data_IF_918287667818
#
_entry.id   IF_918287667818
#
_cell.length_a   1.000
_cell.length_b   1.000
_cell.length_c   1.000
_cell.angle_alpha   90.00
_cell.angle_beta   90.00
_cell.angle_gamma   90.00
#
_symmetry.space_group_name_H-M   'P 1'
#
loop_
_entity.id
_entity.type
_entity.pdbx_description
1 polymer ?
#
# COMPACT_ATOMS: atom_id res chain seq x y z
N UNK A 1 -62.69 -3.90 26.13
CA UNK A 1 -62.85 -4.57 24.97
C UNK A 1 -61.80 -3.68 24.16
N UNK A 2 -60.74 -4.33 23.88
CA UNK A 2 -59.53 -4.10 22.69
C UNK A 2 -59.49 -4.99 21.74
N UNK A 3 -59.61 -4.40 20.27
CA UNK A 3 -59.57 -4.33 19.25
C UNK A 3 -57.96 -4.39 18.73
N UNK A 4 -57.39 -5.53 18.64
CA UNK A 4 -55.72 -5.10 17.95
C UNK A 4 -55.88 -5.34 16.25
N UNK A 5 -55.40 -4.56 16.09
CA UNK A 5 -55.21 -4.06 14.49
C UNK A 5 -53.77 -4.27 13.96
N UNK A 6 -54.10 -5.95 13.62
CA UNK A 6 -53.08 -6.72 12.53
C UNK A 6 -53.23 -6.13 11.29
N UNK A 7 -52.41 -5.27 10.71
CA UNK A 7 -51.97 -4.48 9.35
C UNK A 7 -51.10 -5.90 8.95
N UNK A 8 -51.95 -6.52 7.83
CA UNK A 8 -51.51 -7.33 6.92
C UNK A 8 -50.35 -6.43 5.86
N UNK A 9 -48.99 -6.47 6.10
CA UNK A 9 -47.96 -6.38 5.08
C UNK A 9 -48.41 -7.30 3.75
N UNK A 10 -49.42 -6.03 3.00
CA UNK A 10 -49.27 -7.20 1.47
C UNK A 10 -48.17 -7.32 0.75
N UNK A 11 -46.95 -8.41 1.00
CA UNK A 11 -46.29 -9.02 0.37
C UNK A 11 -46.69 -9.35 -1.46
N UNK A 12 -46.28 -8.11 -1.96
CA UNK A 12 -46.66 -8.03 -3.81
C UNK A 12 -45.28 -9.63 -4.10
N UNK A 13 -45.77 -9.95 -4.39
CA UNK A 13 -45.52 -11.50 -5.61
C UNK A 13 -45.50 -11.06 -6.91
N UNK A 14 -44.25 -10.20 -7.30
CA UNK A 14 -44.18 -11.00 -9.09
C UNK A 14 -42.69 -11.62 -8.45
N UNK A 15 -42.34 -12.89 -8.86
CA UNK A 15 -41.11 -13.43 -8.69
C UNK A 15 -40.71 -13.46 -9.56
N UNK A 16 -39.11 -12.52 -9.53
CA UNK A 16 -37.61 -13.14 -10.49
C UNK A 16 -37.30 -14.72 -9.47
N UNK A 17 -37.64 -15.33 -9.73
CA UNK A 17 -37.83 -16.99 -9.08
C UNK A 17 -36.65 -17.28 -8.28
N UNK A 18 -35.56 -16.77 -8.61
CA UNK A 18 -34.09 -17.28 -7.48
C UNK A 18 -33.44 -16.19 -6.86
N UNK A 19 -34.40 -14.88 -6.18
CA UNK A 19 -33.52 -13.74 -5.83
C UNK A 19 -34.01 -13.42 -4.79
N UNK A 20 -33.66 -13.77 -3.61
CA UNK A 20 -33.99 -13.00 -2.32
C UNK A 20 -33.58 -11.79 -1.75
N UNK A 21 -34.24 -10.54 -1.44
CA UNK A 21 -33.53 -9.19 -1.23
C UNK A 21 -34.10 -8.79 -0.18
N UNK A 22 -33.04 -8.65 0.57
CA UNK A 22 -33.39 -8.15 2.51
C UNK A 22 -33.01 -6.55 2.15
N UNK A 23 -33.67 -5.94 2.68
CA UNK A 23 -32.89 -4.37 2.95
C UNK A 23 -33.26 -4.18 4.36
N UNK A 24 -32.00 -3.07 4.73
CA UNK A 24 -31.83 -3.20 6.59
C UNK A 24 -30.49 -2.83 6.74
N UNK A 25 -30.20 -1.73 7.67
CA UNK A 25 -29.14 -1.64 8.20
C UNK A 25 -28.56 -2.36 9.60
N UNK A 26 -29.17 -3.37 9.84
CA UNK A 26 -29.10 -4.67 10.27
C UNK A 26 -27.56 -5.28 10.04
N UNK A 27 -26.55 -5.69 10.69
CA UNK A 27 -25.92 -6.41 10.07
C UNK A 27 -26.23 -8.08 10.28
N UNK A 28 -26.14 -8.89 9.26
CA UNK A 28 -26.65 -10.15 9.29
C UNK A 28 -26.59 -11.40 9.80
N UNK A 29 -26.98 -11.63 11.07
CA UNK A 29 -26.33 -12.97 11.70
C UNK A 29 -27.66 -14.11 12.00
N UNK A 30 -27.83 -15.12 10.97
CA UNK A 30 -29.20 -15.65 10.47
C UNK A 30 -28.87 -17.54 9.49
N UNK A 31 -29.42 -18.02 9.41
CA UNK A 31 -29.61 -19.05 8.74
C UNK A 31 -30.41 -18.97 7.67
N UNK A 32 -30.21 -19.16 6.01
CA UNK A 32 -30.54 -18.53 4.95
C UNK A 32 -30.99 -20.12 3.84
N UNK A 33 -32.14 -20.17 3.49
CA UNK A 33 -32.11 -21.36 2.73
C UNK A 33 -32.00 -20.77 1.20
N UNK A 34 -31.54 -21.82 0.10
CA UNK A 34 -30.70 -21.40 -0.67
C UNK A 34 -31.97 -22.62 -1.67
N UNK A 35 -32.63 -22.39 -2.86
CA UNK A 35 -33.13 -23.02 -3.54
C UNK A 35 -32.22 -24.05 -4.90
N UNK A 36 -32.26 -24.85 -5.36
CA UNK A 36 -31.67 -25.14 -6.34
C UNK A 36 -32.26 -24.74 -7.45
N UNK A 37 -31.74 -24.61 -8.53
CA UNK A 37 -29.82 -25.10 -9.07
C UNK A 37 -28.89 -23.35 -8.74
N UNK A 38 -30.09 -22.46 -8.27
CA UNK A 38 -29.46 -21.31 -8.26
C UNK A 38 -30.19 -20.08 -7.44
N UNK A 39 -29.96 -19.74 -6.30
CA UNK A 39 -30.65 -18.45 -5.53
C UNK A 39 -29.48 -17.37 -5.64
N UNK A 40 -29.59 -16.52 -5.54
CA UNK A 40 -28.79 -15.04 -5.47
C UNK A 40 -29.69 -14.45 -3.70
N UNK A 41 -28.86 -14.45 -2.73
CA UNK A 41 -29.57 -13.48 -1.41
C UNK A 41 -28.45 -12.45 -1.53
N UNK A 42 -29.32 -11.01 -1.35
CA UNK A 42 -28.77 -9.85 -1.72
C UNK A 42 -29.15 -8.79 -0.20
N UNK A 43 -28.38 -8.58 0.04
CA UNK A 43 -28.26 -7.33 1.55
C UNK A 43 -28.05 -6.17 0.70
N UNK A 44 -29.14 -5.50 0.80
CA UNK A 44 -29.03 -3.80 0.48
C UNK A 44 -29.03 -3.20 1.25
N UNK A 45 -28.83 -1.80 0.91
CA UNK A 45 -28.74 -0.67 2.20
C UNK A 45 -28.08 -1.31 3.40
N UNK A 46 -27.01 -2.22 3.31
CA UNK A 46 -26.37 -2.13 4.16
C UNK A 46 -24.98 -1.55 5.22
N UNK A 47 -25.75 -0.58 6.04
CA UNK A 47 -25.07 0.57 6.62
C UNK A 47 -23.52 0.04 7.08
N UNK A 48 -22.34 0.66 6.25
CA UNK A 48 -20.64 0.92 6.54
C UNK A 48 -19.49 1.78 7.25
N UNK A 49 -19.57 2.05 8.46
CA UNK A 49 -18.62 2.82 8.54
C UNK A 49 -17.12 2.87 7.86
N UNK A 50 -16.79 3.94 7.91
CA UNK A 50 -15.69 4.27 6.95
C UNK A 50 -14.23 3.97 7.81
N UNK A 51 -13.19 2.95 7.55
CA UNK A 51 -12.36 2.82 8.37
C UNK A 51 -12.62 1.13 8.89
N UNK A 52 -14.01 0.99 9.34
CA UNK A 52 -13.54 -0.29 10.38
C UNK A 52 -13.66 -1.71 9.52
N UNK A 53 -13.62 -2.55 9.82
CA UNK A 53 -13.24 -3.98 9.45
C UNK A 53 -14.47 -4.68 9.55
N UNK A 54 -14.76 -5.42 8.42
CA UNK A 54 -16.19 -6.28 8.41
C UNK A 54 -16.05 -7.41 8.17
N UNK A 55 -16.05 -8.64 9.19
CA UNK A 55 -15.87 -10.26 8.99
C UNK A 55 -17.18 -10.90 8.27
N UNK A 56 -16.95 -11.15 7.18
CA UNK A 56 -18.04 -12.20 6.42
C UNK A 56 -17.92 -12.97 6.30
N UNK A 57 -18.48 -14.14 7.50
CA UNK A 57 -19.05 -14.87 7.97
C UNK A 57 -19.69 -15.96 7.06
N UNK A 58 -19.54 -17.49 6.53
CA UNK A 58 -20.40 -18.18 5.88
C UNK A 58 -20.00 -19.45 6.22
N UNK A 59 -21.09 -19.90 6.71
CA UNK A 59 -21.02 -21.82 7.50
C UNK A 59 -22.10 -22.52 6.46
N UNK A 60 -21.87 -23.94 5.72
CA UNK A 60 -22.49 -24.90 5.14
C UNK A 60 -23.31 -25.55 6.19
N UNK A 61 -24.78 -25.21 6.51
CA UNK A 61 -25.39 -26.18 8.45
C UNK A 61 -26.33 -26.77 7.40
N UNK A 62 -25.85 -27.38 5.99
CA UNK A 62 -26.68 -28.56 5.47
C UNK A 62 -25.69 -29.74 4.43
N UNK A 63 -26.08 -30.88 4.50
CA UNK A 63 -24.90 -31.49 3.94
C UNK A 63 -24.91 -32.07 2.43
N UNK A 64 -24.99 -30.94 1.58
CA UNK A 64 -25.09 -30.69 0.41
C UNK A 64 -24.15 -29.88 -0.31
N UNK A 65 -23.09 -29.69 -0.84
CA UNK A 65 -22.01 -29.16 -1.35
C UNK A 65 -22.61 -27.80 -2.68
N UNK A 66 -21.90 -26.79 -2.34
CA UNK A 66 -22.45 -25.80 -3.31
C UNK A 66 -21.18 -25.11 -3.82
N UNK A 67 -21.22 -24.05 -4.76
CA UNK A 67 -20.26 -23.34 -4.83
C UNK A 67 -21.13 -21.52 -5.05
N UNK A 68 -19.87 -21.03 -3.95
CA UNK A 68 -20.48 -19.54 -3.50
C UNK A 68 -19.84 -18.91 -3.98
N UNK A 69 -20.78 -17.48 -4.74
CA UNK A 69 -19.64 -16.24 -4.53
C UNK A 69 -19.99 -15.11 -4.22
N UNK A 70 -19.16 -14.40 -3.43
CA UNK A 70 -19.79 -13.23 -2.51
C UNK A 70 -19.16 -11.92 -3.82
N UNK A 71 -19.67 -11.55 -3.68
CA UNK A 71 -19.38 -9.89 -4.69
C UNK A 71 -20.19 -8.75 -3.59
N UNK A 72 -19.42 -7.84 -3.45
CA UNK A 72 -20.06 -6.73 -2.57
C UNK A 72 -19.74 -5.19 -3.48
N UNK A 73 -20.87 -4.50 -3.57
CA UNK A 73 -20.65 -3.06 -3.65
C UNK A 73 -20.47 -1.96 -3.09
N UNK A 74 -19.90 -0.72 -3.40
CA UNK A 74 -19.49 -0.06 -1.99
C UNK A 74 -20.70 0.95 -3.02
N UNK A 75 -20.61 2.30 -1.86
CA UNK A 75 -21.91 2.97 -2.13
C UNK A 75 -21.73 4.08 -3.18
N UNK A 76 -20.45 4.13 -4.06
CA UNK A 76 -20.23 4.36 -5.57
C UNK A 76 -20.42 3.62 -6.37
N UNK A 77 -21.17 2.20 -6.14
CA UNK A 77 -21.35 1.38 -6.76
C UNK A 77 -19.97 0.59 -7.28
N UNK A 78 -18.83 0.58 -6.90
CA UNK A 78 -17.70 -0.14 -7.25
C UNK A 78 -17.71 -1.44 -6.85
N UNK A 79 -17.60 -2.05 -7.45
CA UNK A 79 -17.27 -4.22 -7.42
C UNK A 79 -16.29 -4.79 -6.74
N UNK A 80 -16.38 -5.29 -5.97
CA UNK A 80 -15.45 -6.14 -5.28
C UNK A 80 -15.92 -7.84 -5.22
N UNK A 81 -15.31 -8.45 -5.69
CA UNK A 81 -15.02 -10.01 -6.28
C UNK A 81 -14.31 -10.86 -4.63
N UNK A 82 -15.33 -10.94 -3.75
CA UNK A 82 -14.45 -11.02 -2.48
C UNK A 82 -14.13 -12.75 -2.18
N UNK A 83 -15.21 -13.29 -2.99
CA UNK A 83 -14.59 -14.77 -2.81
C UNK A 83 -15.37 -15.38 -3.77
N UNK A 84 -14.67 -16.26 -4.73
CA UNK A 84 -15.53 -17.56 -5.18
C UNK A 84 -14.70 -18.89 -4.67
N UNK A 85 -15.41 -19.84 -4.24
CA UNK A 85 -15.13 -21.21 -4.04
C UNK A 85 -16.25 -21.92 -3.81
N UNK A 86 -16.06 -23.76 -3.80
CA UNK A 86 -16.88 -24.33 -3.49
C UNK A 86 -16.81 -24.75 -1.95
N UNK A 87 -18.59 -24.29 -1.20
CA UNK A 87 -18.38 -25.00 0.36
C UNK A 87 -18.63 -26.38 -0.11
N UNK A 88 -17.68 -27.01 1.03
CA UNK A 88 -18.40 -28.57 0.93
C UNK A 88 -18.13 -29.40 2.09
N UNK A 89 -19.04 -30.47 2.51
CA UNK A 89 -18.24 -31.05 3.91
C UNK A 89 -17.13 -32.07 3.57
N UNK A 90 -15.96 -32.15 3.88
CA UNK A 90 -14.98 -33.32 4.34
C UNK A 90 -15.28 -34.59 4.86
N UNK A 91 -15.34 -35.49 4.13
CA UNK A 91 -15.82 -36.65 5.41
C UNK A 91 -14.87 -36.77 6.91
N UNK A 92 -13.75 -36.85 6.02
CA UNK A 92 -12.16 -36.93 7.22
C UNK A 92 -12.14 -36.37 7.82
N UNK A 93 -12.81 -34.74 7.33
CA UNK A 93 -12.24 -33.33 8.31
C UNK A 93 -13.22 -32.24 8.22
N UNK A 94 -14.47 -32.57 9.00
CA UNK A 94 -15.55 -31.87 9.33
C UNK A 94 -15.76 -30.26 9.40
N UNK A 95 -14.99 -30.00 9.66
CA UNK A 95 -13.78 -28.35 9.48
C UNK A 95 -13.32 -27.87 8.18
N UNK A 96 -12.88 -28.79 7.28
CA UNK A 96 -12.15 -28.56 5.92
C UNK A 96 -13.33 -27.90 5.21
N UNK A 97 -13.01 -26.87 4.34
CA UNK A 97 -14.34 -26.61 3.22
C UNK A 97 -15.52 -25.88 3.68
N UNK A 98 -15.74 -26.60 5.26
CA UNK A 98 -17.49 -25.98 5.40
C UNK A 98 -17.67 -24.86 5.56
N UNK A 99 -16.51 -23.84 5.76
CA UNK A 99 -17.12 -22.66 6.21
C UNK A 99 -16.01 -21.61 5.64
N UNK A 100 -16.19 -20.28 5.65
CA UNK A 100 -15.33 -19.17 5.14
C UNK A 100 -15.23 -18.03 5.81
N UNK A 101 -14.50 -17.51 6.41
CA UNK A 101 -14.60 -16.13 6.95
C UNK A 101 -13.05 -15.25 6.23
N UNK A 102 -13.90 -14.10 5.78
CA UNK A 102 -12.93 -12.91 5.26
C UNK A 102 -13.62 -11.65 5.73
N UNK A 103 -11.93 -11.09 5.87
CA UNK A 103 -12.76 -9.20 6.48
C UNK A 103 -12.89 -8.62 5.28
N UNK A 104 -13.44 -7.34 5.18
CA UNK A 104 -13.31 -6.51 4.55
C UNK A 104 -13.65 -5.03 5.28
N UNK A 105 -12.31 -3.87 4.89
CA UNK A 105 -12.19 -2.88 5.18
C UNK A 105 -12.76 -1.76 4.66
N UNK A 106 -13.41 -0.83 4.81
CA UNK A 106 -14.08 -0.04 4.65
C UNK A 106 -13.43 1.55 3.90
N UNK A 107 -13.39 2.03 3.10
CA UNK A 107 -12.02 3.23 2.66
C UNK A 107 -13.64 3.93 2.30
N UNK A 108 -15.01 4.16 2.42
CA UNK A 108 -16.14 4.74 2.04
C UNK A 108 -17.37 4.64 3.12
N UNK A 109 -17.88 5.45 3.86
CA UNK A 109 -19.16 5.14 4.65
C UNK A 109 -20.50 5.43 4.01
N UNK A 110 -21.32 4.72 4.31
CA UNK A 110 -22.46 4.43 3.64
C UNK A 110 -22.75 3.55 3.39
N UNK A 111 -24.27 2.85 2.26
CA UNK A 111 -24.46 1.98 1.96
C UNK A 111 -23.96 1.37 1.72
N UNK A 112 -24.05 -0.33 1.82
CA UNK A 112 -23.36 -1.41 0.64
C UNK A 112 -24.47 -1.82 0.60
N UNK A 113 -23.99 -2.97 -0.77
CA UNK A 113 -24.95 -4.35 -1.13
C UNK A 113 -24.11 -5.13 -1.39
N UNK A 114 -24.47 -6.27 -0.95
CA UNK A 114 -23.72 -7.37 -0.58
C UNK A 114 -24.50 -8.44 -1.08
N UNK A 115 -23.85 -9.47 -2.10
CA UNK A 115 -25.17 -10.72 -2.78
C UNK A 115 -23.94 -11.87 -2.70
N UNK A 116 -25.17 -13.19 -2.01
CA UNK A 116 -24.23 -14.44 -2.13
C UNK A 116 -24.88 -14.89 -3.05
N UNK A 117 -24.31 -15.70 -4.19
CA UNK A 117 -24.60 -16.23 -5.33
C UNK A 117 -24.31 -17.54 -5.30
N UNK A 118 -25.05 -19.16 -4.89
CA UNK A 118 -25.36 -20.46 -4.60
C UNK A 118 -25.61 -20.64 -5.50
N UNK A 119 -24.95 -21.53 -6.21
CA UNK A 119 -25.21 -22.77 -7.43
C UNK A 119 -24.88 -24.05 -6.39
N UNK A 120 -26.12 -24.79 -6.79
CA UNK A 120 -25.89 -26.12 -5.85
C UNK A 120 -27.28 -27.18 -7.14
N UNK A 121 -26.94 -28.81 -6.51
CA UNK A 121 -28.08 -29.33 -7.33
C UNK A 121 -29.13 -29.92 -6.32
N UNK A 122 -28.83 -29.62 -4.80
CA UNK A 122 -29.87 -29.30 -3.70
C UNK A 122 -29.98 -28.45 -2.81
N UNK A 123 -31.40 -28.47 -2.58
CA UNK A 123 -31.74 -27.01 -1.65
C UNK A 123 -30.83 -27.29 -0.24
N UNK A 124 -29.81 -26.41 0.36
CA UNK A 124 -29.22 -26.33 1.41
C UNK A 124 -29.77 -24.69 2.21
N UNK A 125 -29.07 -24.84 3.19
CA UNK A 125 -28.70 -23.62 4.64
C UNK A 125 -27.77 -23.11 4.46
N UNK A 126 -27.51 -21.67 4.26
CA UNK A 126 -26.56 -21.31 4.81
C UNK A 126 -26.08 -20.51 6.11
N UNK A 127 -25.54 -20.60 6.63
CA UNK A 127 -25.80 -19.69 8.13
C UNK A 127 -24.52 -18.18 7.32
N UNK A 128 -24.68 -17.43 7.67
CA UNK A 128 -24.17 -16.17 7.02
C UNK A 128 -24.09 -14.85 8.42
N UNK A 129 -23.24 -14.59 8.48
CA UNK A 129 -22.96 -13.46 9.73
C UNK A 129 -22.26 -12.39 9.28
N UNK A 130 -22.23 -11.41 9.21
CA UNK A 130 -21.08 -10.16 9.60
C UNK A 130 -21.21 -8.60 10.92
N UNK A 131 -19.92 -9.44 10.81
CA UNK A 131 -19.82 -8.45 12.46
C UNK A 131 -19.03 -7.49 12.31
N UNK A 132 -19.20 -6.61 12.53
CA UNK A 132 -17.72 -4.93 12.89
C UNK A 132 -16.99 -5.42 13.69
N UNK A 133 -16.05 -5.67 13.05
CA UNK A 133 -14.68 -5.80 13.77
C UNK A 133 -13.84 -4.25 14.13
N UNK A 134 -12.22 -4.40 13.78
CA UNK A 134 -11.64 -3.22 14.69
C UNK A 134 -11.80 -2.39 13.60
N UNK A 135 -10.76 -1.25 13.86
CA UNK A 135 -10.68 0.14 12.85
C UNK A 135 -8.91 -0.21 12.17
N UNK A 136 -9.36 -0.33 10.74
CA UNK A 136 -8.52 -1.13 9.83
C UNK A 136 -7.13 -1.32 9.87
N UNK A 137 -6.46 -0.51 9.18
CA UNK A 137 -5.17 -0.49 9.90
C UNK A 137 -4.41 0.10 10.90
N UNK A 138 -5.01 0.52 11.76
CA UNK A 138 -5.17 1.56 12.66
C UNK A 138 -4.91 0.63 14.10
N UNK A 139 -5.97 -0.61 13.97
CA UNK A 139 -5.77 -1.14 15.19
C UNK A 139 -4.23 -2.27 15.15
N UNK A 140 -3.88 -1.94 13.78
CA UNK A 140 -2.43 -3.14 13.73
C UNK A 140 -1.31 -2.18 14.32
N UNK A 141 -1.39 -0.85 14.53
CA UNK A 141 -0.23 -0.28 14.62
C UNK A 141 -0.12 -0.45 16.53
N UNK A 142 0.91 -0.40 17.14
CA UNK A 142 0.99 -0.55 18.37
C UNK A 142 0.80 0.98 19.16
N UNK A 143 0.14 0.34 19.70
CA UNK A 143 -0.83 1.32 21.22
C UNK A 143 0.25 2.41 21.41
N UNK A 144 1.56 2.26 21.90
CA UNK A 144 2.56 2.97 21.87
C UNK A 144 2.76 3.81 21.00
N UNK A 145 2.24 3.65 19.99
CA UNK A 145 2.75 4.69 18.44
C UNK A 145 1.67 5.60 18.34
N UNK A 146 0.27 5.12 18.19
CA UNK A 146 -0.89 5.72 17.98
C UNK A 146 -0.96 6.62 18.35
N UNK A 147 -0.46 7.79 19.44
CA UNK A 147 -0.53 9.16 19.34
C UNK A 147 0.36 9.96 18.68
N UNK A 148 1.62 9.12 18.00
CA UNK A 148 2.44 9.72 17.29
C UNK A 148 1.92 9.79 15.24
N UNK A 149 0.68 9.20 15.28
CA UNK A 149 0.19 9.63 13.91
C UNK A 149 0.12 10.73 12.96
N UNK A 150 0.52 11.13 12.84
CA UNK A 150 0.66 12.08 11.44
C UNK A 150 -0.11 12.05 10.22
N UNK A 151 -0.52 11.17 9.90
CA UNK A 151 -1.73 10.52 8.86
C UNK A 151 -2.37 9.43 8.87
N UNK A 152 -3.37 9.05 8.84
CA UNK A 152 -4.20 7.64 8.94
C UNK A 152 -5.26 7.90 7.64
N UNK A 153 -5.36 7.34 6.80
CA UNK A 153 -6.67 7.08 6.31
C UNK A 153 -6.70 5.06 5.52
N UNK A 154 -7.58 5.33 5.04
CA UNK A 154 -8.28 3.80 3.91
C UNK A 154 -8.68 4.51 3.05
N UNK A 155 -8.31 4.17 1.07
CA UNK A 155 -8.64 4.74 -0.15
C UNK A 155 -8.83 3.72 -0.38
N UNK A 156 -9.97 3.89 -1.30
CA UNK A 156 -9.96 2.92 -2.83
C UNK A 156 -9.19 2.91 -3.70
N UNK A 157 -8.39 2.40 -4.26
CA UNK A 157 -7.80 2.26 -5.54
C UNK A 157 -7.98 2.06 -6.72
N UNK A 158 -8.13 2.63 -7.73
CA UNK A 158 -8.40 1.13 -8.74
C UNK A 158 -6.75 1.28 -9.28
N UNK A 159 -6.80 0.29 -10.45
CA UNK A 159 -5.69 -0.09 -11.25
C UNK A 159 -4.78 1.19 -11.89
N UNK A 160 -3.31 1.29 -11.55
CA UNK A 160 -3.27 2.50 -12.06
C UNK A 160 -3.22 3.65 -11.35
N UNK A 161 -3.93 3.92 -10.38
CA UNK A 161 -4.16 5.34 -9.53
C UNK A 161 -3.40 5.52 -8.87
N UNK A 162 -3.04 6.89 -8.95
CA UNK A 162 -1.93 7.48 -7.93
C UNK A 162 -2.67 8.88 -7.20
N UNK A 163 -2.55 8.59 -5.86
CA UNK A 163 -3.13 9.76 -4.58
C UNK A 163 -1.90 9.91 -3.88
N UNK A 164 -1.68 11.52 -3.92
CA UNK A 164 -0.56 12.53 -3.33
C UNK A 164 -0.87 13.02 -1.44
N UNK A 165 -0.28 12.86 -0.83
CA UNK A 165 -0.56 13.52 0.70
C UNK A 165 0.35 14.74 0.82
N UNK A 166 0.10 16.16 1.35
CA UNK A 166 1.08 16.47 2.35
C UNK A 166 0.89 16.44 3.76
N UNK A 167 2.28 16.32 4.30
CA UNK A 167 2.48 15.94 5.11
C UNK A 167 3.43 16.81 6.02
N UNK A 168 3.30 17.23 7.49
CA UNK A 168 4.73 18.14 7.44
C UNK A 168 5.24 17.03 8.52
N UNK A 169 6.79 17.42 8.31
CA UNK A 169 7.53 16.34 9.45
C UNK A 169 8.54 17.63 9.56
N UNK A 170 9.15 16.91 11.23
CA UNK A 170 10.38 17.56 11.59
C UNK A 170 11.50 17.34 10.88
N UNK A 171 12.61 18.13 11.11
CA UNK A 171 14.38 17.95 11.14
C UNK A 171 14.52 16.47 11.90
N UNK A 172 15.34 15.92 11.46
CA UNK A 172 16.30 14.76 12.48
C UNK A 172 15.07 13.79 13.26
N UNK A 173 14.47 13.65 12.52
CA UNK A 173 13.41 12.72 13.14
C UNK A 173 13.22 11.34 11.63
N UNK A 174 12.42 10.37 12.84
CA UNK A 174 12.73 8.85 11.96
C UNK A 174 11.37 8.49 11.82
N UNK A 175 10.70 8.68 10.74
CA UNK A 175 9.30 8.28 10.38
C UNK A 175 8.98 6.90 10.12
N UNK A 176 7.88 6.07 10.70
CA UNK A 176 7.46 4.97 10.03
C UNK A 176 6.65 5.17 9.34
N UNK A 177 6.27 4.31 7.81
CA UNK A 177 5.04 4.48 6.78
C UNK A 177 4.54 3.14 6.83
N UNK A 178 3.14 2.61 7.00
CA UNK A 178 2.78 1.57 7.10
C UNK A 178 1.57 1.41 5.93
N UNK A 179 1.58 0.13 5.27
CA UNK A 179 0.90 -0.06 4.66
C UNK A 179 0.04 -1.27 4.44
N UNK A 180 -1.14 -1.52 4.21
CA UNK A 180 -1.64 -3.02 4.34
C UNK A 180 -3.18 -2.78 3.06
N UNK A 181 -2.97 -3.73 2.54
CA UNK A 181 -3.88 -4.20 2.05
C UNK A 181 -5.62 -4.77 3.00
N UNK A 182 -6.62 -3.86 3.01
CA UNK A 182 -7.69 -4.15 3.36
C UNK A 182 -8.98 -4.30 2.90
N UNK A 183 -9.11 -4.51 1.60
CA UNK A 183 -10.09 -5.36 0.75
C UNK A 183 -9.67 -7.06 0.46
N UNK A 184 -10.06 -7.99 0.44
CA UNK A 184 -10.01 -9.49 0.15
C UNK A 184 -9.92 -9.11 -1.60
N UNK A 185 -9.49 -9.94 -2.55
CA UNK A 185 -9.24 -10.80 -3.52
C UNK A 185 -9.64 -12.00 -3.53
N UNK A 186 -10.11 -12.32 -4.75
CA UNK A 186 -11.04 -13.69 -4.63
C UNK A 186 -9.86 -14.56 -4.83
N UNK A 187 -10.06 -15.89 -4.47
CA UNK A 187 -8.58 -16.96 -4.90
C UNK A 187 -9.25 -17.04 -6.32
N UNK A 188 -9.93 -17.08 -6.80
CA UNK A 188 -9.64 -17.69 -8.53
C UNK A 188 -9.41 -16.26 -9.20
N UNK A 189 -8.85 -15.63 -8.79
CA UNK A 189 -8.63 -14.25 -9.58
C UNK A 189 -7.11 -14.39 -9.58
N UNK A 190 -6.24 -15.17 -8.55
CA UNK A 190 -5.11 -15.42 -8.84
C UNK A 190 -4.27 -14.11 -8.99
N UNK A 191 -4.75 -13.05 -8.08
CA UNK A 191 -3.87 -11.79 -8.64
C UNK A 191 -3.26 -11.07 -7.82
N UNK A 192 -2.55 -10.18 -7.80
CA UNK A 192 -1.48 -9.32 -6.67
C UNK A 192 -1.86 -7.64 -6.68
N UNK A 193 -1.27 -7.05 -5.82
CA UNK A 193 -1.64 -5.90 -5.78
C UNK A 193 -0.22 -5.13 -5.09
N UNK A 194 0.51 -4.03 -6.61
CA UNK A 194 1.84 -4.09 -6.15
C UNK A 194 1.61 -2.21 -5.78
N UNK A 195 2.66 -2.23 -4.94
CA UNK A 195 2.74 -0.39 -4.74
C UNK A 195 4.14 0.15 -4.89
N UNK A 196 3.37 0.94 -5.42
CA UNK A 196 5.29 2.20 -5.67
C UNK A 196 4.89 3.88 -4.59
N UNK A 197 5.65 3.94 -3.57
CA UNK A 197 5.77 4.82 -2.82
C UNK A 197 7.30 5.68 -3.16
N UNK A 198 6.41 7.02 -3.32
CA UNK A 198 7.82 7.99 -3.12
C UNK A 198 7.61 8.79 -2.24
N UNK A 199 8.53 9.63 -1.21
CA UNK A 199 8.31 11.05 -1.17
C UNK A 199 9.10 12.13 -1.26
N UNK A 200 8.60 13.10 -1.63
CA UNK A 200 9.19 14.31 -2.11
C UNK A 200 9.42 15.46 -0.85
N UNK A 201 10.48 16.14 -1.00
CA UNK A 201 11.10 16.65 0.44
C UNK A 201 10.50 18.51 0.22
N UNK A 202 10.57 19.30 0.77
CA UNK A 202 10.01 20.51 1.12
C UNK A 202 11.49 21.34 0.08
N UNK A 203 12.56 21.12 -0.39
CA UNK A 203 13.41 21.15 -1.33
C UNK A 203 12.95 20.28 -2.83
N UNK A 204 12.09 19.75 -2.83
CA UNK A 204 11.78 18.78 -4.20
C UNK A 204 13.04 17.56 -4.33
N UNK A 205 13.21 17.65 -3.69
CA UNK A 205 13.77 16.06 -3.76
C UNK A 205 13.00 14.84 -3.56
N UNK A 206 13.24 13.67 -4.36
CA UNK A 206 12.09 12.78 -4.34
C UNK A 206 12.93 11.62 -3.97
N UNK A 207 12.71 10.82 -2.75
CA UNK A 207 13.10 9.69 -2.71
C UNK A 207 12.49 8.30 -2.84
N UNK A 208 12.73 7.22 -3.89
CA UNK A 208 11.79 6.25 -3.89
C UNK A 208 12.30 5.10 -3.13
N UNK A 209 11.01 4.68 -2.34
CA UNK A 209 11.25 3.76 -0.87
C UNK A 209 10.51 2.71 -1.52
N UNK A 210 9.28 2.26 -2.45
CA UNK A 210 8.91 1.09 -2.78
C UNK A 210 9.00 1.62 -4.41
N UNK A 211 9.23 0.60 -5.14
CA UNK A 211 9.14 0.21 -6.76
C UNK A 211 8.17 -1.36 -7.09
N UNK A 212 7.06 -1.31 -7.16
CA UNK A 212 6.35 -2.43 -7.65
C UNK A 212 6.67 -3.56 -6.60
N UNK A 213 6.31 -3.17 -5.42
CA UNK A 213 6.54 -3.83 -3.78
C UNK A 213 5.13 -4.57 -3.90
N UNK A 214 4.94 -5.64 -3.89
CA UNK A 214 3.83 -6.75 -3.92
C UNK A 214 3.66 -6.67 -2.32
N UNK A 215 2.73 -5.93 -2.44
CA UNK A 215 1.26 -6.01 -1.03
C UNK A 215 1.31 -7.16 -0.32
N UNK A 216 1.74 -7.32 1.22
CA UNK A 216 1.06 -8.39 1.72
C UNK A 216 0.01 -8.64 1.58
N UNK A 217 -0.27 -10.17 2.42
CA UNK A 217 -1.62 -10.71 1.91
C UNK A 217 -2.63 -9.68 3.26
N UNK A 218 -4.25 -9.92 3.31
CA UNK A 218 -4.92 -8.96 3.63
C UNK A 218 -4.45 -9.56 5.39
N UNK A 219 -4.48 -8.35 6.61
CA UNK A 219 -4.18 -7.97 7.56
C UNK A 219 -2.62 -8.49 7.93
N UNK A 220 -1.89 -8.10 6.86
CA UNK A 220 -0.60 -7.84 7.17
C UNK A 220 -0.27 -6.85 6.44
N UNK A 221 1.03 -6.33 7.18
CA UNK A 221 1.52 -4.54 7.04
C UNK A 221 2.84 -4.58 6.57
N UNK A 222 2.86 -3.62 5.78
CA UNK A 222 4.23 -3.82 4.82
C UNK A 222 4.94 -2.45 5.91
N UNK A 223 6.08 -2.14 6.35
CA UNK A 223 6.66 -1.11 6.96
C UNK A 223 7.91 -0.36 6.08
N UNK A 224 8.05 0.82 6.16
CA UNK A 224 9.12 1.29 5.60
C UNK A 224 9.24 2.44 6.20
N UNK A 225 10.62 3.02 6.91
CA UNK A 225 11.19 3.39 7.57
C UNK A 225 12.62 5.29 6.72
N UNK A 226 11.78 5.99 7.29
CA UNK A 226 12.22 7.70 6.40
C UNK A 226 12.74 8.57 7.82
N UNK A 227 13.98 8.70 7.43
CA UNK A 227 14.86 9.90 8.34
C UNK A 227 14.73 10.94 7.32
N UNK A 228 14.12 11.88 7.84
CA UNK A 228 14.21 13.68 7.46
C UNK A 228 15.77 14.05 8.15
N UNK A 229 16.22 14.98 6.88
CA UNK A 229 17.13 15.98 7.00
C UNK A 229 16.52 17.34 7.53
N UNK A 230 15.85 17.57 6.72
CA UNK A 230 14.98 19.09 6.89
C UNK A 230 14.04 18.82 7.33
N UNK A 231 13.08 20.08 7.75
CA UNK A 231 11.55 20.22 8.10
C UNK A 231 11.20 20.79 7.44
N UNK A 232 9.68 20.52 7.22
CA UNK A 232 8.94 21.24 6.35
C UNK A 232 7.60 20.21 5.60
N UNK A 233 6.47 20.64 4.75
CA UNK A 233 6.04 20.31 3.90
C UNK A 233 6.25 18.84 2.79
N UNK A 234 6.66 17.77 3.08
CA UNK A 234 6.55 16.59 2.13
C UNK A 234 5.57 16.31 1.84
N UNK A 235 5.60 16.06 0.08
CA UNK A 235 4.41 15.04 -0.76
C UNK A 235 4.59 13.81 -0.79
N UNK A 236 4.01 12.65 -0.04
CA UNK A 236 4.05 11.86 -0.26
C UNK A 236 3.04 11.57 -1.82
N UNK A 237 3.50 9.87 -2.11
CA UNK A 237 2.84 9.70 -3.35
C UNK A 237 2.71 8.20 -3.44
N UNK A 238 1.49 7.87 -3.63
CA UNK A 238 1.36 6.24 -3.54
C UNK A 238 0.95 6.31 -4.93
N UNK A 239 1.00 5.30 -5.53
CA UNK A 239 0.76 4.30 -6.75
C UNK A 239 0.28 3.09 -6.36
N UNK A 240 -1.04 2.71 -7.32
CA UNK A 240 -1.31 0.94 -6.78
C UNK A 240 -1.76 0.40 -8.02
N UNK A 241 -0.23 -0.53 -8.42
CA UNK A 241 -0.78 -1.09 -9.88
C UNK A 241 -1.32 -2.96 -9.49
N UNK A 242 -2.66 -3.05 -9.71
CA UNK A 242 -3.40 -4.30 -9.41
C UNK A 242 -4.25 -5.02 -10.40
N UNK A 243 -4.18 -6.38 -10.36
CA UNK A 243 -4.45 -7.45 -10.99
C UNK A 243 -6.55 -7.17 -10.84
N UNK A 244 -7.14 -6.63 -9.94
CA UNK A 244 -8.04 -6.34 -9.58
C UNK A 244 -8.57 -4.90 -10.15
N UNK A 245 -9.43 -4.72 -10.48
CA UNK A 245 -10.57 -3.31 -10.74
C UNK A 245 -10.38 -2.62 -9.59
N UNK A 246 -10.62 -2.86 -8.65
CA UNK A 246 -10.67 -1.89 -7.37
C UNK A 246 -10.14 -3.49 -5.67
N UNK A 247 -9.50 -2.27 -4.99
CA UNK A 247 -9.53 -2.66 -3.81
C UNK A 247 -8.77 -1.43 -2.63
N UNK A 248 -9.04 -1.33 -1.03
CA UNK A 248 -8.97 -0.98 -0.75
C UNK A 248 -7.47 -0.98 0.50
N UNK A 249 -6.65 0.34 0.05
CA UNK A 249 -5.41 -0.01 0.92
C UNK A 249 -5.49 1.14 2.13
N UNK A 250 -5.41 0.66 3.37
CA UNK A 250 -5.09 1.30 4.54
C UNK A 250 -3.59 1.72 4.20
N UNK A 251 -3.26 2.98 4.79
CA UNK A 251 -2.37 3.95 4.93
C UNK A 251 -2.02 4.74 5.77
N UNK A 252 -0.76 4.46 6.47
CA UNK A 252 -0.33 5.37 7.77
C UNK A 252 0.69 6.17 8.19
N UNK A 253 1.41 7.47 8.21
CA UNK A 253 2.74 7.85 8.64
C UNK A 253 3.01 8.09 10.56
N UNK A 254 3.79 7.06 10.81
CA UNK A 254 4.02 8.09 12.19
C UNK A 254 5.55 8.44 12.82
N UNK A 255 5.34 9.56 13.55
CA UNK A 255 6.65 9.96 14.02
C UNK A 255 7.06 8.85 15.28
N UNK A 256 8.50 8.22 14.64
CA UNK A 256 8.66 7.37 15.64
C UNK A 256 10.25 7.98 16.79
N UNK A 257 10.99 8.59 16.38
CA UNK A 257 11.62 9.03 17.28
C UNK A 257 12.90 10.01 16.78
N UNK A 258 13.55 11.14 17.37
CA UNK A 258 14.38 12.42 17.13
C UNK A 258 15.96 11.32 16.91
N UNK A 259 16.06 11.19 15.56
CA UNK A 259 17.62 10.68 15.22
C UNK A 259 18.26 11.42 15.93
N UNK A 260 18.93 12.44 15.96
CA UNK A 260 19.72 13.41 16.71
C UNK A 260 19.50 14.65 17.38
N UNK A 261 19.72 14.57 18.58
CA UNK A 261 20.21 15.57 19.52
C UNK A 261 20.85 17.03 18.99
N UNK A 262 20.40 17.77 18.91
CA UNK A 262 21.08 19.22 18.22
C UNK A 262 21.85 19.39 19.91
N UNK A 263 23.24 18.72 19.44
CA UNK A 263 24.56 19.54 19.91
C UNK A 263 24.59 21.21 20.06
N UNK A 264 24.02 21.66 21.16
CA UNK A 264 24.34 23.23 20.91
C UNK A 264 25.90 22.97 21.14
N UNK A 265 26.64 24.37 19.65
CA UNK A 265 27.86 23.67 19.38
C UNK A 265 28.18 24.90 20.46
N UNK A 266 27.71 25.54 21.37
CA UNK A 266 27.98 26.25 22.76
C UNK A 266 28.14 25.55 23.97
N UNK A 267 27.38 24.06 23.92
CA UNK A 267 27.70 23.15 24.93
C UNK A 267 29.19 22.52 24.98
N UNK A 268 29.85 23.24 25.61
CA UNK A 268 30.98 22.85 25.84
C UNK A 268 30.78 22.09 27.19
N UNK A 269 30.47 20.76 27.04
CA UNK A 269 30.72 19.67 28.10
C UNK A 269 32.33 19.35 28.12
N UNK A 270 33.11 20.79 28.85
CA UNK A 270 34.36 20.29 30.13
C UNK A 270 34.09 19.78 30.94
N UNK A 271 34.10 18.04 30.76
CA UNK A 271 34.03 17.33 32.35
C UNK A 271 34.93 17.67 33.03
N UNK A 272 34.91 18.44 34.28
CA UNK A 272 35.61 18.51 35.40
C UNK A 272 36.80 17.18 35.17
N UNK A 273 37.48 17.36 35.11
CA UNK A 273 38.65 16.19 35.25
C UNK A 273 38.54 15.63 36.93
N UNK A 274 37.69 15.12 37.59
CA UNK A 274 37.93 13.76 38.72
C UNK A 274 38.99 12.89 38.07
N UNK A 275 39.53 12.39 39.22
CA UNK A 275 40.77 11.63 38.96
C UNK A 275 40.55 9.91 38.56
N UNK A 276 41.74 10.22 37.34
CA UNK A 276 41.92 8.63 36.99
C UNK A 276 41.45 7.67 37.55
N UNK A 277 40.30 6.99 36.61
CA UNK A 277 39.81 5.67 36.76
C UNK A 277 39.67 5.05 35.19
N UNK A 278 40.51 4.18 34.62
CA UNK A 278 40.66 3.40 33.43
C UNK A 278 39.49 3.11 33.30
N UNK A 279 38.54 3.94 32.35
CA UNK A 279 37.53 3.53 30.69
C UNK A 279 38.31 4.60 30.12
N UNK A 280 38.22 3.82 28.94
CA UNK A 280 38.50 4.14 27.49
C UNK A 280 37.82 5.19 27.03
N UNK A 281 37.73 6.27 26.84
CA UNK A 281 36.91 7.53 25.87
C UNK A 281 37.33 6.84 24.41
N UNK A 282 35.81 5.93 23.73
CA UNK A 282 36.13 6.21 22.36
C UNK A 282 36.02 7.52 21.72
N UNK A 283 37.30 8.17 21.12
CA UNK A 283 37.53 9.21 20.68
C UNK A 283 36.65 8.02 18.97
N UNK A 284 35.48 8.85 18.43
CA UNK A 284 34.94 8.56 17.65
C UNK A 284 35.72 9.21 16.31
N UNK A 285 36.81 8.41 16.00
CA UNK A 285 37.65 8.42 14.47
C UNK A 285 36.66 7.88 13.84
N UNK A 286 35.57 8.63 13.18
CA UNK A 286 35.67 8.64 11.66
C UNK A 286 36.49 7.78 10.85
N UNK A 287 36.74 6.41 11.21
CA UNK A 287 37.82 5.25 10.25
C UNK A 287 36.98 5.23 8.94
N UNK A 288 36.70 5.74 7.58
CA UNK A 288 36.77 5.33 6.39
C UNK A 288 37.34 4.15 6.48
N UNK A 289 37.07 2.83 6.03
CA UNK A 289 37.50 1.49 5.36
C UNK A 289 39.03 2.16 4.27
N UNK A 290 40.32 1.47 4.59
CA UNK A 290 41.49 2.02 3.84
C UNK A 290 41.29 2.11 2.68
N UNK A 291 40.49 0.68 2.07
CA UNK A 291 39.65 0.44 0.76
C UNK A 291 39.37 1.66 -0.24
N UNK A 292 38.32 2.45 0.89
CA UNK A 292 37.45 3.51 0.14
C UNK A 292 38.74 4.89 -0.42
N UNK A 293 39.58 5.11 0.76
CA UNK A 293 40.66 6.06 0.09
C UNK A 293 41.03 5.65 -1.00
N UNK A 294 41.55 4.30 -1.46
CA UNK A 294 42.35 3.63 -2.49
C UNK A 294 41.19 3.71 -3.92
N UNK A 295 40.23 3.36 -3.27
CA UNK A 295 38.95 3.29 -4.69
C UNK A 295 38.30 5.33 -5.05
N UNK A 296 38.83 5.57 -4.01
CA UNK A 296 38.12 7.40 -4.64
C UNK A 296 39.52 7.57 -5.09
N UNK A 297 40.84 7.64 -4.68
CA UNK A 297 41.84 8.51 -5.70
C UNK A 297 42.08 7.58 -6.65
N UNK A 298 42.10 5.97 -7.37
CA UNK A 298 41.95 5.30 -8.22
C UNK A 298 41.17 5.95 -9.09
N UNK A 299 40.02 6.11 -8.72
CA UNK A 299 39.03 6.70 -9.53
C UNK A 299 38.77 8.16 -10.12
N UNK A 300 39.11 8.99 -9.14
CA UNK A 300 39.16 10.52 -9.66
C UNK A 300 40.65 10.99 -10.51
N UNK A 301 41.65 10.03 -10.08
CA UNK A 301 42.89 10.10 -10.67
C UNK A 301 42.82 9.29 -11.61
N UNK A 302 42.01 8.46 -12.15
CA UNK A 302 42.00 8.05 -13.42
C UNK A 302 41.02 8.71 -14.40
N UNK A 303 39.89 9.80 -14.27
CA UNK A 303 38.69 10.89 -14.84
C UNK A 303 39.86 11.94 -15.44
N UNK A 304 40.74 12.20 -14.27
CA UNK A 304 41.74 13.22 -14.73
C UNK A 304 43.00 13.13 -15.71
N UNK A 305 43.27 11.62 -15.31
CA UNK A 305 44.23 11.45 -16.99
C UNK A 305 42.94 11.35 -18.40
N UNK A 306 42.58 10.87 -18.24
CA UNK A 306 41.41 10.91 -19.53
C UNK A 306 41.56 11.82 -19.80
N UNK A 307 40.23 12.96 -18.86
CA UNK A 307 40.59 14.13 -19.52
C UNK A 307 41.99 14.83 -20.19
N UNK A 308 42.97 14.55 -19.29
CA UNK A 308 44.19 14.92 -20.00
C UNK A 308 45.02 14.39 -21.30
N UNK A 309 44.12 13.01 -21.52
CA UNK A 309 44.76 12.36 -22.64
C UNK A 309 43.76 13.00 -23.58
N UNK A 310 42.42 13.52 -23.43
CA UNK A 310 41.33 13.79 -24.42
C UNK A 310 41.61 15.39 -24.98
N UNK A 311 42.22 16.25 -24.16
CA UNK A 311 42.55 17.71 -23.91
C UNK A 311 43.68 17.74 -25.20
N UNK A 312 45.09 16.55 -24.64
CA UNK A 312 46.16 16.58 -25.42
C UNK A 312 45.64 15.94 -26.95
N UNK A 313 45.06 14.96 -27.02
CA UNK A 313 45.08 14.30 -28.11
C UNK A 313 43.99 15.48 -29.63
N UNK A 314 43.19 16.06 -28.61
CA UNK A 314 42.26 17.00 -29.36
C UNK A 314 43.11 18.21 -29.54
N UNK A 315 43.81 18.91 -28.71
CA UNK A 315 44.76 20.05 -28.86
C UNK A 315 45.86 19.44 -30.30
N UNK A 316 46.44 18.02 -30.39
CA UNK A 316 47.30 17.43 -31.45
C UNK A 316 46.44 17.33 -32.51
N UNK A 317 45.40 16.96 -32.88
CA UNK A 317 44.37 17.06 -34.26
C UNK A 317 44.23 18.64 -34.66
N UNK A 318 43.83 19.40 -33.46
CA UNK A 318 43.53 20.71 -33.68
C UNK A 318 44.67 22.08 -34.51
N UNK A 319 46.35 21.16 -33.99
CA UNK A 319 47.62 21.91 -34.47
C UNK A 319 47.86 21.44 -35.54
N UNK A 320 47.40 20.14 -36.23
CA UNK A 320 48.01 19.20 -37.09
C UNK A 320 46.88 19.44 -38.26
N UNK A 321 45.48 20.04 -37.71
CA UNK A 321 44.70 20.75 -38.80
C UNK A 321 44.82 22.24 -39.32
N UNK A 322 45.11 22.89 -38.46
CA UNK A 322 45.84 24.43 -38.26
C UNK A 322 47.08 24.90 -39.17
N UNK A 323 47.91 23.70 -38.74
CA UNK A 323 48.85 23.31 -39.67
C UNK A 323 48.77 23.14 -41.22
N UNK A 324 47.75 22.37 -41.54
CA UNK A 324 47.86 21.91 -43.00
C UNK A 324 46.38 22.88 -43.73
N UNK A 325 45.78 23.94 -42.82
CA UNK A 325 45.22 24.80 -43.24
C UNK A 325 46.18 26.17 -43.63
N UNK A 326 47.57 26.34 -42.80
CA UNK A 326 48.18 27.86 -43.24
C UNK A 326 48.82 27.38 -44.83
N UNK A 327 49.45 26.09 -44.70
CA UNK A 327 50.23 25.37 -45.85
C UNK A 327 49.74 25.21 -47.25
N UNK A 328 48.02 25.51 -46.84
CA UNK A 328 46.79 25.62 -48.42
C UNK A 328 46.36 27.41 -48.41
N UNK A 329 46.94 27.99 -47.53
CA UNK A 329 46.61 28.99 -47.67
C UNK A 329 47.81 29.78 -48.18
N UNK A 330 49.09 29.46 -48.43
CA UNK A 330 50.11 30.10 -48.60
C UNK A 330 50.09 29.82 -50.02
N UNK A 331 49.80 28.48 -50.26
CA UNK A 331 50.60 28.15 -52.05
C UNK A 331 49.10 28.42 -52.66
N UNK A 332 48.57 29.66 -52.29
CA UNK A 332 47.31 30.36 -53.75
C UNK A 332 47.47 31.84 -53.19
N UNK A 333 48.66 32.17 -53.04
CA UNK A 333 49.10 33.30 -53.31
C UNK A 333 50.28 33.75 -53.98
N UNK A 334 50.74 33.01 -55.12
CA UNK A 334 52.00 33.04 -56.14
C UNK A 334 51.69 32.67 -57.52
N UNK A 335 51.03 33.57 -57.69
CA UNK A 335 50.83 33.15 -59.36
C UNK A 335 51.10 34.77 -59.68
N UNK A 336 52.32 35.07 -59.91
CA UNK A 336 52.13 36.48 -61.22
C UNK A 336 51.56 36.32 -62.41
N UNK A 337 50.63 36.80 -62.58
CA UNK A 337 50.02 37.22 -64.33
C UNK A 337 51.63 38.06 -64.98
N UNK A 338 52.05 37.73 -65.28
CA UNK A 338 52.43 38.12 -67.01
C UNK A 338 53.62 37.41 -68.10
#
# INVERSE_FOLDING_TARGET
MNHIQVGNTQISSEIEENEIKISGSELPDKVYTFVAPETDLIFDDLFLEKHYKYYIYVELVTPHNCTLTITLWDPDNKQYDIFENNLFIDPEDLDKGRYFETPFGTAIEGDYTLKFSVSTLENLNLYIRIEKGPKSLYDKIPMEEQESIVLYHVTRFYSGMSIAHNITLKTDYMYKFYFGRVSPISIMENSHVDISFSITDSEAVVFTIYSNETLTPINNVNISKFGTAIDGVYQEKITIQSGVQYTNIGYAVIEHHRISDLVDPNETIIPDPDPVNNTVFQKNIFSMPQEWNTGILVFFGSILLIVIVVVVKNRKKNVDFNERIDKFGRNRKEKPEK
#
